data_IF_743438432360
#
_entry.id   IF_743438432360
#
_cell.length_a   1.000
_cell.length_b   1.000
_cell.length_c   1.000
_cell.angle_alpha   90.00
_cell.angle_beta   90.00
_cell.angle_gamma   90.00
#
_symmetry.space_group_name_H-M   'P 1'
#
loop_
_entity.id
_entity.type
_entity.pdbx_description
1 polymer ?
#
# COMPACT_ATOMS: atom_id res chain seq x y z
N UNK A 1 -62.67 -23.78 8.61
CA UNK A 1 -61.66 -22.30 7.98
C UNK A 1 -61.09 -22.81 8.01
N UNK A 2 -59.54 -22.65 7.16
CA UNK A 2 -58.49 -22.72 7.23
C UNK A 2 -57.81 -21.38 7.02
N UNK A 3 -56.93 -20.98 8.58
CA UNK A 3 -56.05 -19.87 8.47
C UNK A 3 -55.07 -20.32 8.32
N UNK A 4 -54.22 -20.03 7.22
CA UNK A 4 -53.28 -20.46 6.73
C UNK A 4 -52.16 -18.86 7.04
N UNK A 5 -51.44 -18.49 8.02
CA UNK A 5 -50.24 -18.10 8.42
C UNK A 5 -49.30 -18.00 7.72
N UNK A 6 -49.35 -16.45 6.75
CA UNK A 6 -47.82 -16.50 5.93
C UNK A 6 -47.08 -15.57 6.86
N UNK A 7 -46.09 -16.11 7.39
CA UNK A 7 -44.98 -15.62 7.89
C UNK A 7 -44.21 -14.62 6.98
N UNK A 8 -44.24 -13.71 6.83
CA UNK A 8 -43.19 -13.08 5.74
C UNK A 8 -42.09 -12.31 6.81
N UNK A 9 -40.44 -13.30 6.23
CA UNK A 9 -39.36 -13.00 6.30
C UNK A 9 -38.92 -11.61 5.96
N UNK A 10 -38.70 -10.61 6.47
CA UNK A 10 -38.23 -9.29 6.16
C UNK A 10 -36.66 -9.38 5.84
N UNK A 11 -36.01 -9.29 4.96
CA UNK A 11 -33.95 -9.72 4.86
C UNK A 11 -34.23 -8.01 4.75
N UNK A 12 -33.70 -7.84 5.89
CA UNK A 12 -32.86 -6.43 6.30
C UNK A 12 -31.60 -6.22 5.27
N UNK A 13 -32.17 -5.36 4.38
CA UNK A 13 -30.34 -5.07 3.73
C UNK A 13 -29.58 -4.17 4.41
N UNK A 14 -28.57 -4.26 4.88
CA UNK A 14 -27.60 -3.45 6.00
C UNK A 14 -27.34 -2.62 4.50
N UNK A 15 -27.20 -1.73 3.65
CA UNK A 15 -25.92 -1.03 3.30
C UNK A 15 -25.02 -0.99 4.58
N UNK A 16 -23.86 -0.99 3.96
CA UNK A 16 -22.59 -1.42 4.80
C UNK A 16 -22.35 0.83 4.03
N UNK A 17 -22.66 1.36 4.40
CA UNK A 17 -22.30 2.80 4.37
C UNK A 17 -20.59 2.90 4.66
N UNK A 18 -19.80 2.54 3.59
CA UNK A 18 -18.85 3.04 3.72
C UNK A 18 -18.32 4.26 4.07
N UNK A 19 -18.13 4.70 5.18
CA UNK A 19 -18.10 6.23 5.79
C UNK A 19 -16.78 6.33 4.91
N UNK A 20 -17.00 7.56 3.99
CA UNK A 20 -16.20 8.06 2.75
C UNK A 20 -15.15 9.07 4.15
N UNK A 21 -14.26 7.97 5.18
CA UNK A 21 -13.23 9.09 5.69
C UNK A 21 -12.44 10.07 4.68
N UNK A 22 -12.92 11.24 5.22
CA UNK A 22 -12.05 12.31 4.12
C UNK A 22 -10.28 11.65 4.16
N UNK A 23 -9.87 12.08 3.40
CA UNK A 23 -8.45 11.75 3.26
C UNK A 23 -7.64 12.36 4.26
N UNK A 24 -8.00 13.70 4.65
CA UNK A 24 -7.57 14.78 5.73
C UNK A 24 -8.03 14.39 6.96
N UNK A 25 -8.74 13.06 6.94
CA UNK A 25 -8.70 12.87 8.76
C UNK A 25 -7.86 11.83 8.76
N UNK A 26 -7.34 11.21 7.62
CA UNK A 26 -6.60 9.89 7.87
C UNK A 26 -4.99 10.49 7.40
N UNK A 27 -4.92 11.11 6.71
CA UNK A 27 -3.92 11.39 5.70
C UNK A 27 -3.18 13.16 6.19
N UNK A 28 -1.75 13.52 6.13
CA UNK A 28 -1.47 14.83 5.97
C UNK A 28 -1.40 15.56 4.85
N UNK A 29 -1.52 14.59 3.59
CA UNK A 29 -1.45 15.45 2.80
C UNK A 29 -0.38 15.19 2.40
N UNK A 30 0.73 15.05 2.36
CA UNK A 30 2.60 14.65 2.33
C UNK A 30 2.60 12.85 1.56
N UNK A 31 3.89 12.95 1.10
CA UNK A 31 4.05 11.72 0.85
C UNK A 31 4.93 11.20 1.92
N UNK A 32 4.28 9.81 2.26
CA UNK A 32 5.54 9.00 3.01
C UNK A 32 6.20 7.64 2.21
N UNK A 33 7.67 7.98 1.67
CA UNK A 33 8.57 6.96 1.31
C UNK A 33 9.26 6.04 2.51
N UNK A 34 8.77 4.84 1.90
CA UNK A 34 9.25 3.66 2.27
C UNK A 34 10.14 2.78 1.47
N UNK A 35 11.16 3.40 1.75
CA UNK A 35 12.87 2.07 0.83
C UNK A 35 12.97 0.96 1.35
N UNK A 36 13.60 -0.25 0.89
CA UNK A 36 13.36 -1.59 1.12
C UNK A 36 14.14 -1.77 0.33
N UNK A 37 15.00 -3.33 0.88
CA UNK A 37 15.73 -3.99 0.39
C UNK A 37 14.51 -5.49 -0.37
N UNK A 38 14.42 -5.42 -1.75
CA UNK A 38 14.03 -6.95 -2.06
C UNK A 38 14.79 -7.88 -2.17
N UNK A 39 15.02 -9.27 -1.58
CA UNK A 39 16.22 -9.86 -1.35
C UNK A 39 15.86 -11.51 -1.78
N UNK A 40 16.55 -11.78 -2.04
CA UNK A 40 16.20 -13.28 -2.42
C UNK A 40 16.93 -14.01 -3.99
N UNK A 41 16.24 -15.59 -4.13
CA UNK A 41 16.50 -16.04 -5.35
C UNK A 41 15.07 -16.56 -5.80
N UNK A 42 15.58 -17.32 -7.04
CA UNK A 42 13.98 -17.78 -7.36
C UNK A 42 13.16 -18.83 -6.34
N UNK A 43 13.36 -18.98 -5.53
CA UNK A 43 13.12 -19.94 -4.50
C UNK A 43 12.38 -19.72 -2.77
N UNK A 44 13.48 -18.65 -2.47
CA UNK A 44 13.32 -17.51 -1.09
C UNK A 44 13.35 -16.32 -1.59
N UNK A 45 12.66 -15.69 -0.27
CA UNK A 45 12.43 -13.99 -0.53
C UNK A 45 12.04 -13.46 0.26
N UNK A 46 12.87 -12.34 0.65
CA UNK A 46 12.87 -11.66 1.52
C UNK A 46 12.51 -10.13 1.97
N UNK A 47 12.15 -9.37 2.78
CA UNK A 47 11.82 -7.78 2.58
C UNK A 47 12.61 -7.08 4.15
N UNK A 48 13.76 -6.21 3.71
CA UNK A 48 14.14 -5.69 4.64
C UNK A 48 14.31 -4.26 4.78
N UNK A 49 13.28 -3.46 5.87
CA UNK A 49 13.51 -1.99 5.84
C UNK A 49 14.86 -1.58 5.32
N UNK A 50 14.83 -0.39 4.95
CA UNK A 50 16.16 0.46 4.66
C UNK A 50 15.47 2.04 5.22
N UNK A 51 14.58 2.59 5.08
CA UNK A 51 14.41 4.16 5.16
C UNK A 51 12.90 3.93 4.92
N UNK A 52 12.46 4.84 6.30
CA UNK A 52 11.28 6.18 5.82
C UNK A 52 11.36 7.48 5.84
N UNK A 53 11.03 8.18 4.83
CA UNK A 53 10.68 9.21 4.68
C UNK A 53 9.67 10.37 4.29
N UNK A 54 9.21 11.29 4.78
CA UNK A 54 8.33 12.00 4.23
C UNK A 54 8.86 12.92 2.98
N UNK A 55 7.96 12.92 2.25
CA UNK A 55 8.68 13.88 1.00
C UNK A 55 7.49 15.24 0.64
N UNK A 56 7.49 15.44 -0.27
CA UNK A 56 6.54 16.78 -0.43
C UNK A 56 5.17 16.07 -0.38
N UNK A 57 4.30 16.99 -1.53
CA UNK A 57 2.60 17.05 -1.52
C UNK A 57 2.44 15.46 -1.91
N UNK A 58 1.44 15.05 -1.74
CA UNK A 58 0.93 13.65 -2.08
C UNK A 58 0.51 13.88 -3.76
N UNK A 59 1.45 13.23 -4.81
CA UNK A 59 0.41 13.81 -5.90
C UNK A 59 -0.61 12.42 -6.46
N UNK A 60 -0.93 11.56 -5.25
CA UNK A 60 -1.64 10.39 -6.25
C UNK A 60 -3.33 11.00 -5.67
N UNK A 61 -4.15 9.61 -5.92
CA UNK A 61 -5.73 10.21 -5.84
C UNK A 61 -5.92 10.72 -4.24
N UNK A 62 -6.81 11.43 -4.22
CA UNK A 62 -7.38 12.09 -2.76
C UNK A 62 -8.97 11.19 -2.17
N UNK A 63 -9.25 10.47 -3.07
CA UNK A 63 -10.68 9.98 -3.21
C UNK A 63 -10.72 8.54 -3.71
N UNK A 64 -10.02 7.87 -4.55
CA UNK A 64 -9.56 6.75 -4.86
C UNK A 64 -8.59 6.06 -4.01
N UNK A 65 -8.68 5.86 -2.54
CA UNK A 65 -7.73 5.61 -1.48
C UNK A 65 -7.34 3.97 -1.73
N UNK A 66 -8.55 3.26 -2.01
CA UNK A 66 -8.59 1.43 -2.25
C UNK A 66 -8.28 1.38 -3.36
N UNK A 67 -7.77 1.20 -3.78
CA UNK A 67 -7.26 0.12 -5.38
C UNK A 67 -8.15 -1.16 -5.42
N UNK A 68 -8.94 -1.25 -6.70
CA UNK A 68 -10.20 -2.21 -6.55
C UNK A 68 -9.74 -3.07 -7.79
N UNK A 69 -8.50 -2.26 -8.91
CA UNK A 69 -8.39 -3.14 -10.34
C UNK A 69 -7.99 -4.16 -9.36
N UNK A 70 -7.24 -4.65 -8.83
CA UNK A 70 -7.29 -6.21 -8.12
C UNK A 70 -5.98 -6.84 -9.41
N UNK A 71 -4.90 -5.26 -9.68
CA UNK A 71 -4.11 -5.62 -10.41
C UNK A 71 -2.46 -5.98 -10.30
N UNK A 72 -1.40 -6.16 -10.56
CA UNK A 72 0.07 -6.04 -9.81
C UNK A 72 0.12 -7.42 -9.44
N UNK A 73 1.34 -7.94 -9.35
CA UNK A 73 2.11 -8.78 -8.62
C UNK A 73 1.88 -9.04 -7.17
N UNK A 74 2.48 -7.34 -6.60
CA UNK A 74 2.19 -7.01 -5.16
C UNK A 74 1.18 -5.92 -5.35
N UNK A 75 1.11 -5.86 -3.67
CA UNK A 75 0.38 -4.55 -3.42
C UNK A 75 0.58 -4.29 -1.78
N UNK A 76 0.83 -3.27 -2.08
CA UNK A 76 1.10 -1.95 -0.92
C UNK A 76 -0.35 -1.89 0.24
N UNK A 77 -0.58 -2.06 1.05
CA UNK A 77 -1.69 -1.61 1.94
C UNK A 77 -1.25 -0.77 3.06
N UNK A 78 -1.67 0.42 3.89
CA UNK A 78 -1.79 0.89 4.49
C UNK A 78 -3.03 0.90 6.03
N UNK A 79 -2.66 0.05 6.77
CA UNK A 79 -3.76 -0.01 7.86
C UNK A 79 -3.59 0.90 8.90
N UNK A 80 -4.05 1.40 9.34
CA UNK A 80 -4.74 2.06 10.63
C UNK A 80 -4.52 1.12 11.98
N UNK A 81 -3.34 1.32 12.64
CA UNK A 81 -2.61 0.12 14.22
C UNK A 81 -3.58 0.25 15.34
N UNK A 82 -4.74 1.01 15.72
CA UNK A 82 -5.70 0.81 16.28
C UNK A 82 -6.64 0.86 16.19
N UNK A 83 -7.62 1.22 14.78
CA UNK A 83 -8.77 0.54 14.52
C UNK A 83 -8.64 -0.79 13.60
N UNK A 84 -7.59 -1.44 13.26
CA UNK A 84 -7.25 -2.18 12.01
C UNK A 84 -8.04 -1.87 10.60
N UNK A 85 -8.54 -0.67 10.84
CA UNK A 85 -9.01 -0.31 9.33
C UNK A 85 -7.61 -0.06 8.27
N UNK A 86 -8.41 -0.64 6.77
CA UNK A 86 -7.67 0.02 5.28
C UNK A 86 -7.50 1.09 5.10
N UNK A 87 -6.49 1.87 5.12
CA UNK A 87 -6.53 3.44 4.72
C UNK A 87 -6.21 3.34 3.26
N UNK A 88 -5.59 2.57 2.52
CA UNK A 88 -4.40 3.00 1.47
C UNK A 88 -4.38 1.68 0.71
N UNK A 89 -4.48 1.37 -0.31
CA UNK A 89 -3.91 0.20 -0.85
C UNK A 89 -3.14 0.33 -3.03
N UNK A 90 -2.70 -0.02 -3.25
CA UNK A 90 -1.71 0.42 -4.82
C UNK A 90 -1.36 -1.50 -5.07
N UNK A 91 -1.85 -1.34 -5.94
CA UNK A 91 -1.29 -3.05 -7.17
C UNK A 91 0.09 -2.08 -7.18
N UNK A 92 0.90 -2.87 -7.78
CA UNK A 92 2.29 -3.00 -8.28
C UNK A 92 3.41 -4.12 -8.99
N UNK A 93 4.18 -3.93 -9.97
CA UNK A 93 5.08 -4.78 -10.10
C UNK A 93 6.21 -4.28 -9.78
N UNK A 94 7.28 -5.70 -9.74
CA UNK A 94 8.30 -4.80 -9.40
C UNK A 94 9.61 -5.31 -9.79
N UNK A 95 10.80 -4.56 -10.31
CA UNK A 95 11.84 -5.42 -10.72
C UNK A 95 12.37 -6.86 -10.34
N UNK A 96 12.30 -6.65 -9.07
CA UNK A 96 12.86 -8.30 -7.92
C UNK A 96 11.53 -9.19 -8.60
N UNK A 97 10.27 -9.05 -8.80
CA UNK A 97 9.70 -9.83 -9.33
C UNK A 97 9.66 -10.17 -11.34
N UNK A 98 10.49 -9.80 -11.73
CA UNK A 98 11.26 -10.33 -13.05
C UNK A 98 12.10 -10.98 -12.81
N UNK A 99 13.24 -10.25 -12.33
CA UNK A 99 13.95 -10.76 -11.85
C UNK A 99 14.46 -11.79 -11.14
N UNK A 100 13.58 -13.04 -10.51
CA UNK A 100 13.17 -13.97 -9.57
C UNK A 100 12.93 -15.00 -11.01
N UNK A 101 12.40 -14.62 -12.07
CA UNK A 101 12.37 -15.78 -13.37
C UNK A 101 13.66 -15.78 -14.17
N UNK A 102 14.60 -15.03 -14.21
CA UNK A 102 15.92 -15.42 -14.97
C UNK A 102 16.38 -16.61 -14.29
N UNK A 103 17.54 -17.11 -15.12
CA UNK A 103 18.31 -17.84 -15.00
C UNK A 103 19.32 -17.90 -13.74
N UNK A 104 19.67 -16.82 -13.71
CA UNK A 104 20.73 -16.54 -12.41
C UNK A 104 19.86 -16.76 -11.20
N UNK A 105 18.55 -16.62 -11.17
CA UNK A 105 17.70 -16.18 -9.78
C UNK A 105 17.64 -17.96 -9.70
N UNK A 106 17.34 -18.63 -10.69
CA UNK A 106 17.21 -20.37 -10.80
C UNK A 106 18.51 -21.29 -10.53
N UNK A 107 19.55 -20.82 -10.82
CA UNK A 107 20.74 -21.31 -10.38
C UNK A 107 20.96 -21.05 -8.64
N UNK A 108 19.98 -20.46 -7.91
CA UNK A 108 20.36 -19.73 -6.75
C UNK A 108 21.27 -18.54 -6.07
N UNK A 109 21.38 -17.65 -7.14
CA UNK A 109 22.05 -16.66 -6.56
C UNK A 109 21.77 -15.70 -6.15
N UNK A 110 21.84 -15.34 -4.78
CA UNK A 110 21.25 -14.35 -4.13
C UNK A 110 21.68 -12.84 -4.58
N UNK A 111 20.35 -12.28 -4.65
CA UNK A 111 20.15 -10.28 -4.80
C UNK A 111 19.56 -10.02 -3.87
N UNK A 112 20.02 -8.59 -3.86
CA UNK A 112 19.24 -7.75 -3.05
C UNK A 112 19.11 -6.54 -3.82
N UNK A 113 17.35 -6.66 -4.14
CA UNK A 113 17.70 -5.09 -5.07
C UNK A 113 16.85 -3.77 -3.99
N UNK A 114 17.12 -2.48 -4.00
CA UNK A 114 16.70 -1.65 -3.47
C UNK A 114 15.25 -0.93 -4.35
N UNK A 115 13.91 -1.07 -3.39
CA UNK A 115 12.89 -0.66 -3.99
C UNK A 115 12.01 0.37 -3.40
N UNK A 116 11.18 0.96 -3.90
CA UNK A 116 10.26 1.92 -3.00
C UNK A 116 9.29 2.46 -3.51
N UNK A 117 8.06 2.52 -2.17
CA UNK A 117 6.71 2.98 -1.97
C UNK A 117 6.67 3.97 -2.00
N UNK A 118 5.77 4.76 -1.92
CA UNK A 118 5.24 6.05 -1.66
C UNK A 118 3.46 5.40 -1.63
N UNK A 119 2.96 6.14 0.10
CA UNK A 119 1.90 5.79 0.22
C UNK A 119 1.49 7.70 0.56
N UNK A 120 0.41 7.70 0.58
CA UNK A 120 0.14 8.99 1.64
C UNK A 120 0.69 9.25 3.13
N UNK A 121 0.72 10.05 3.69
CA UNK A 121 1.32 10.14 5.15
C UNK A 121 0.61 9.86 6.16
N UNK A 122 0.14 9.30 6.78
CA UNK A 122 -0.88 8.53 7.98
C UNK A 122 -0.48 9.40 8.80
N UNK A 123 -1.38 9.79 9.93
CA UNK A 123 -1.62 10.66 10.83
C UNK A 123 -0.95 10.34 12.18
N UNK A 124 -1.71 9.02 12.10
CA UNK A 124 -1.46 8.11 13.08
C UNK A 124 -0.55 7.06 12.96
N UNK A 125 -0.08 5.87 13.79
CA UNK A 125 0.92 4.64 14.16
C UNK A 125 0.04 4.01 13.08
N UNK A 126 0.34 3.35 11.99
CA UNK A 126 0.07 2.19 11.31
C UNK A 126 1.01 1.37 10.66
N UNK A 127 0.35 0.11 9.93
CA UNK A 127 0.93 -1.15 9.36
C UNK A 127 1.36 -0.73 8.22
N UNK A 128 2.28 -0.61 7.44
CA UNK A 128 2.56 -0.73 6.34
C UNK A 128 2.67 -2.32 5.82
N UNK A 129 2.14 -3.06 5.10
CA UNK A 129 1.92 -4.35 4.18
C UNK A 129 2.49 -4.49 2.97
N UNK A 130 3.64 -5.26 2.86
CA UNK A 130 3.67 -5.73 1.14
C UNK A 130 3.12 -7.00 1.24
N UNK A 131 1.47 -7.28 0.22
CA UNK A 131 1.56 -8.64 -0.21
C UNK A 131 1.74 -8.93 -1.68
N UNK A 132 2.06 -10.49 -1.66
CA UNK A 132 2.23 -11.27 -3.00
C UNK A 132 1.21 -11.43 -3.47
N UNK A 133 1.11 -12.27 -4.70
CA UNK A 133 -0.15 -13.38 -5.38
C UNK A 133 0.59 -14.89 -5.22
N UNK A 134 -0.23 -15.40 -4.32
CA UNK A 134 0.43 -16.78 -4.29
C UNK A 134 -0.23 -17.59 -6.11
N UNK A 135 -0.28 -19.27 -6.09
CA UNK A 135 -0.50 -19.60 -6.72
C UNK A 135 -2.19 -19.98 -7.47
N UNK A 136 -3.05 -19.49 -6.56
CA UNK A 136 -4.10 -18.88 -6.85
C UNK A 136 -4.71 -18.17 -6.83
N UNK A 137 -4.06 -16.84 -7.45
CA UNK A 137 -3.61 -15.15 -7.57
C UNK A 137 -4.43 -14.29 -6.59
N UNK A 138 -4.36 -14.90 -5.54
CA UNK A 138 -4.83 -14.77 -4.09
C UNK A 138 -3.76 -13.34 -3.35
N UNK A 139 -3.66 -12.37 -2.83
CA UNK A 139 -2.88 -11.56 -2.38
C UNK A 139 -2.70 -12.18 -0.66
N UNK A 140 -1.53 -12.74 -0.42
CA UNK A 140 -0.63 -13.05 0.85
C UNK A 140 0.23 -12.05 1.35
N UNK A 141 0.19 -11.82 3.08
CA UNK A 141 1.14 -11.10 3.37
C UNK A 141 2.43 -11.35 3.33
N UNK A 142 3.32 -11.43 2.56
CA UNK A 142 4.60 -11.29 3.06
C UNK A 142 5.47 -10.84 3.63
N UNK A 143 5.74 -9.58 4.03
CA UNK A 143 6.10 -8.66 4.78
C UNK A 143 5.36 -7.41 5.29
N UNK A 144 5.66 -7.16 7.03
CA UNK A 144 4.54 -5.91 7.48
C UNK A 144 6.12 -5.19 8.42
N UNK A 145 5.70 -3.79 8.31
CA UNK A 145 6.43 -3.19 9.47
C UNK A 145 4.94 -2.33 10.27
N UNK A 146 5.56 -1.96 11.13
CA UNK A 146 4.81 -1.00 11.87
C UNK A 146 5.13 0.53 11.81
N UNK A 147 5.12 1.33 12.02
CA UNK A 147 5.62 2.91 11.33
C UNK A 147 4.59 4.21 12.40
N UNK A 148 5.14 4.41 13.05
CA UNK A 148 4.83 5.75 14.09
C UNK A 148 5.76 7.30 13.35
N UNK A 149 4.42 7.44 12.49
CA UNK A 149 4.74 9.15 11.60
C UNK A 149 5.42 10.14 12.77
N UNK A 150 4.99 10.12 13.94
CA UNK A 150 5.98 11.28 14.63
C UNK A 150 7.38 10.67 14.72
N UNK A 151 7.81 9.33 14.83
CA UNK A 151 8.83 8.66 15.24
C UNK A 151 10.13 9.83 14.45
N UNK A 152 11.33 10.02 15.68
CA UNK A 152 12.38 10.30 15.18
C UNK A 152 13.21 9.89 14.24
N UNK A 153 13.12 8.28 13.79
CA UNK A 153 13.23 7.70 12.79
C UNK A 153 12.78 8.23 11.47
N UNK A 154 11.57 8.81 11.19
CA UNK A 154 11.12 9.51 9.64
C UNK A 154 11.88 10.51 9.39
N UNK A 155 12.48 10.46 8.41
CA UNK A 155 12.97 11.34 7.87
C UNK A 155 12.55 12.53 7.48
N UNK A 156 12.61 13.28 7.64
CA UNK A 156 11.68 14.96 7.46
C UNK A 156 12.84 15.48 6.68
N UNK A 157 13.60 15.51 6.56
CA UNK A 157 14.57 16.49 5.91
C UNK A 157 14.16 17.31 4.47
N UNK A 158 14.62 18.19 4.04
CA UNK A 158 14.46 18.60 2.88
C UNK A 158 14.81 17.79 2.02
N UNK A 159 14.17 17.45 0.91
CA UNK A 159 14.75 16.57 -0.36
C UNK A 159 15.19 17.70 -1.47
N UNK A 160 16.62 17.14 -2.00
CA UNK A 160 17.29 18.05 -2.96
C UNK A 160 16.23 18.30 -4.32
N UNK A 161 16.01 19.16 -4.75
CA UNK A 161 15.30 19.53 -5.67
C UNK A 161 16.29 20.22 -7.05
N UNK A 162 16.42 19.29 -8.07
CA UNK A 162 16.96 19.82 -9.05
C UNK A 162 16.14 21.02 -9.87
N UNK A 163 17.59 21.35 -10.74
CA UNK A 163 16.50 22.58 -11.71
C UNK A 163 15.60 21.84 -12.75
N UNK A 164 14.22 21.67 -12.36
CA UNK A 164 13.12 21.51 -13.44
C UNK A 164 12.86 22.36 -14.23
N UNK A 165 11.98 21.76 -15.53
CA UNK A 165 11.34 22.84 -16.36
C UNK A 165 10.37 22.32 -16.58
N UNK A 166 9.30 23.42 -16.12
CA UNK A 166 7.54 22.77 -16.31
C UNK A 166 7.07 22.76 -17.44
N UNK A 167 7.17 21.79 -18.55
CA UNK A 167 6.36 21.71 -19.34
C UNK A 167 4.97 21.80 -19.75
N UNK A 168 4.37 20.74 -18.97
CA UNK A 168 2.70 21.84 -18.60
C UNK A 168 2.18 21.36 -17.35
N UNK A 169 1.21 22.76 -16.76
CA UNK A 169 0.76 22.45 -15.29
C UNK A 169 -1.08 22.72 -15.49
N UNK A 170 -1.75 21.50 -14.57
CA UNK A 170 -2.88 21.80 -14.93
C UNK A 170 -3.48 21.72 -13.64
N UNK A 171 -2.73 22.61 -12.56
CA UNK A 171 -3.06 22.77 -11.05
C UNK A 171 -2.60 21.92 -10.04
N UNK A 172 -2.57 22.27 -8.65
CA UNK A 172 -1.73 21.03 -7.51
C UNK A 172 -1.60 19.91 -7.69
N UNK A 173 -1.02 19.29 -7.29
CA UNK A 173 -1.44 17.63 -6.99
C UNK A 173 -2.52 17.61 -6.19
#
# INVERSE_FOLDING_TARGET
>A
MKLRSKLAIALALVAVTSADAGFDDDFSGATLRVDYYHTGTASAEHLALDRVRVEGAWPGSRTQLIDTTNLGKYLVEVVDLDSNRLLYTRGFCSIYGEWETTGEAQEGTWRAIPEAVRVPEPRRPFQLRIRKRDRQQSFREIWSITVDPASRFVDRAPVPSGDVWLVMEHGDP
#
